data_IF_066813227480
#
_entry.id   IF_066813227480
#
_cell.length_a   1.000
_cell.length_b   1.000
_cell.length_c   1.000
_cell.angle_alpha   90.00
_cell.angle_beta   90.00
_cell.angle_gamma   90.00
#
_symmetry.space_group_name_H-M   'P 1'
#
loop_
_entity.id
_entity.type
_entity.pdbx_description
1 polymer ?
#
# COMPACT_ATOMS: atom_id res chain seq x y z
N UNK A 1 13.05 -34.15 4.71
CA UNK A 1 11.86 -33.98 3.64
C UNK A 1 11.26 -32.85 5.46
N UNK A 2 11.17 -32.08 6.20
CA UNK A 2 11.37 -31.20 7.21
C UNK A 2 9.25 -30.92 7.14
N UNK A 3 8.82 -30.97 8.14
CA UNK A 3 7.75 -29.90 8.29
C UNK A 3 7.43 -28.86 8.45
N UNK A 4 6.21 -28.27 7.38
CA UNK A 4 6.30 -27.44 7.65
C UNK A 4 4.83 -26.75 7.36
N UNK A 5 4.67 -25.20 7.68
CA UNK A 5 3.50 -24.73 6.87
C UNK A 5 3.37 -23.22 6.16
N UNK A 6 2.12 -23.75 5.27
CA UNK A 6 2.59 -22.42 4.22
C UNK A 6 1.13 -21.67 4.24
N UNK A 7 1.49 -20.51 4.44
CA UNK A 7 0.01 -19.10 4.00
C UNK A 7 0.31 -18.19 3.49
N UNK A 8 -0.29 -17.82 2.46
CA UNK A 8 -0.13 -16.35 2.02
C UNK A 8 -1.81 -16.04 1.57
N UNK A 9 -2.05 -15.46 1.74
CA UNK A 9 -3.27 -14.78 1.78
C UNK A 9 -3.26 -13.45 0.72
N UNK A 10 -2.91 -13.34 -0.07
CA UNK A 10 -2.40 -12.27 -0.73
C UNK A 10 -3.33 -12.86 -2.18
N UNK A 11 -4.21 -12.21 -2.47
CA UNK A 11 -5.05 -12.44 -3.93
C UNK A 11 -3.88 -11.64 -5.03
N UNK A 12 -3.37 -12.44 -5.57
CA UNK A 12 -2.72 -11.90 -6.89
C UNK A 12 -3.31 -12.13 -8.12
N UNK A 13 -3.13 -10.88 -8.73
CA UNK A 13 -4.13 -10.86 -10.26
C UNK A 13 -3.25 -10.34 -11.51
N UNK A 14 -2.69 -11.40 -11.80
CA UNK A 14 -1.88 -11.38 -12.92
C UNK A 14 -1.95 -11.26 -14.31
N UNK A 15 -1.70 -10.33 -15.21
CA UNK A 15 -2.15 -10.51 -16.90
C UNK A 15 -1.98 -8.76 -17.32
N UNK A 16 -1.58 -9.22 -18.25
CA UNK A 16 -1.96 -7.75 -18.94
C UNK A 16 -3.17 -6.70 -18.73
N UNK A 17 -3.41 -5.28 -18.69
CA UNK A 17 -4.44 -4.63 -18.68
C UNK A 17 -5.30 -4.95 -17.55
N UNK A 18 -4.28 -5.56 -16.33
CA UNK A 18 -5.28 -5.84 -15.31
C UNK A 18 -5.24 -4.41 -14.02
N UNK A 19 -4.59 -3.52 -14.59
CA UNK A 19 -4.25 -2.44 -13.62
C UNK A 19 -5.59 -1.82 -13.68
N UNK A 20 -6.81 -1.99 -15.01
CA UNK A 20 -7.78 -1.82 -14.92
C UNK A 20 -9.05 -2.02 -14.07
N UNK A 21 -9.24 -3.28 -13.59
CA UNK A 21 -9.46 -3.63 -12.36
C UNK A 21 -9.46 -3.26 -10.56
N UNK A 22 -8.23 -2.59 -10.75
CA UNK A 22 -8.26 -1.78 -9.24
C UNK A 22 -9.06 -0.97 -8.78
N UNK A 23 -9.96 -0.20 -9.70
CA UNK A 23 -11.11 0.38 -8.74
C UNK A 23 -11.95 -0.51 -8.19
N UNK A 24 -12.48 -1.72 -8.92
CA UNK A 24 -13.34 -2.76 -8.32
C UNK A 24 -12.55 -3.56 -7.49
N UNK A 25 -11.59 -3.79 -7.57
CA UNK A 25 -10.63 -4.70 -6.08
C UNK A 25 -10.53 -3.56 -5.08
N UNK A 26 -10.24 -2.20 -5.52
CA UNK A 26 -10.25 -1.82 -4.35
C UNK A 26 -11.58 -1.48 -3.56
N UNK A 27 -12.45 -1.17 -4.20
CA UNK A 27 -13.85 -1.15 -3.56
C UNK A 27 -14.72 -1.90 -2.84
N UNK A 28 -14.39 -3.00 -2.96
CA UNK A 28 -14.10 -4.00 -2.07
C UNK A 28 -13.83 -3.92 -0.10
N UNK A 29 -12.72 -2.64 -0.36
CA UNK A 29 -12.13 -2.88 1.18
C UNK A 29 -12.59 -1.28 1.83
N UNK A 30 -13.78 -0.59 0.88
CA UNK A 30 -14.08 0.93 1.75
C UNK A 30 -14.52 2.06 0.36
N UNK A 31 -14.67 2.65 0.89
CA UNK A 31 -14.94 4.02 0.14
C UNK A 31 -13.82 4.87 -0.03
N UNK A 32 -12.95 5.07 1.00
CA UNK A 32 -11.76 6.46 0.43
C UNK A 32 -10.30 5.59 0.50
N UNK A 33 -9.80 5.62 -0.33
CA UNK A 33 -8.03 5.39 -0.62
C UNK A 33 -6.80 6.46 -0.58
N UNK A 34 -6.25 6.01 0.23
CA UNK A 34 -5.06 6.40 -0.03
C UNK A 34 -3.90 5.99 -1.39
N UNK A 35 -3.68 6.62 -2.25
CA UNK A 35 -2.99 6.26 -3.38
C UNK A 35 -1.78 6.95 -2.63
N UNK A 36 -0.58 5.71 -2.92
CA UNK A 36 0.50 5.94 -2.17
C UNK A 36 1.47 5.91 -3.28
N UNK A 37 2.81 6.70 -3.86
CA UNK A 37 3.20 6.33 -5.18
C UNK A 37 5.07 7.35 -4.72
N UNK A 38 5.88 6.65 -5.85
CA UNK A 38 7.21 7.38 -5.78
C UNK A 38 7.27 8.41 -6.45
N UNK A 39 8.22 8.96 -7.06
CA UNK A 39 8.95 9.96 -7.43
C UNK A 39 8.46 10.37 -8.80
N UNK A 40 7.78 9.45 -9.45
CA UNK A 40 6.59 10.01 -10.51
C UNK A 40 6.54 9.41 -12.14
N UNK A 41 7.53 8.03 -12.15
CA UNK A 41 7.41 6.99 -12.99
C UNK A 41 6.50 6.54 -13.53
N UNK A 42 5.07 6.73 -12.82
CA UNK A 42 3.85 5.72 -12.51
C UNK A 42 3.15 7.21 -13.55
N UNK A 43 3.77 8.47 -13.56
CA UNK A 43 3.11 9.61 -14.34
C UNK A 43 3.69 9.59 -15.40
N UNK A 44 4.89 9.70 -15.99
CA UNK A 44 5.85 9.34 -16.97
C UNK A 44 5.21 8.60 -18.39
N UNK A 45 5.01 7.23 -17.55
CA UNK A 45 3.93 6.12 -18.39
C UNK A 45 2.32 5.83 -18.54
N UNK A 46 1.73 6.58 -18.22
CA UNK A 46 0.43 7.04 -18.01
C UNK A 46 -0.31 5.89 -17.27
N UNK A 47 0.68 4.83 -16.42
CA UNK A 47 -0.10 4.05 -15.48
C UNK A 47 -1.03 5.28 -14.07
N UNK A 48 -0.43 6.38 -13.67
CA UNK A 48 -0.91 6.93 -12.68
C UNK A 48 -2.50 7.38 -13.24
N UNK A 49 -2.73 7.83 -14.48
CA UNK A 49 -3.93 8.36 -15.13
C UNK A 49 -4.77 6.78 -15.49
N UNK A 50 -4.49 6.04 -15.63
CA UNK A 50 -5.26 4.49 -15.76
C UNK A 50 -6.00 3.93 -14.16
N UNK A 51 -5.07 4.36 -13.37
CA UNK A 51 -5.28 3.47 -11.72
C UNK A 51 -6.26 4.97 -11.31
N UNK A 52 -6.15 6.27 -11.56
CA UNK A 52 -7.09 7.63 -10.99
C UNK A 52 -8.49 7.01 -11.87
N UNK A 53 -8.07 6.76 -12.90
CA UNK A 53 -9.62 6.88 -13.57
C UNK A 53 -10.25 5.63 -13.20
N UNK A 54 -10.12 4.63 -12.63
CA UNK A 54 -10.42 2.99 -12.50
C UNK A 54 -10.48 3.37 -10.89
N UNK A 55 -10.26 3.78 -10.32
CA UNK A 55 -10.27 4.26 -9.09
C UNK A 55 -11.95 5.08 -8.54
N UNK A 56 -11.64 6.16 -9.49
CA UNK A 56 -12.85 6.86 -10.02
C UNK A 56 -13.82 6.81 -10.17
N UNK A 57 -14.22 5.99 -11.46
CA UNK A 57 -14.96 4.82 -12.18
C UNK A 57 -16.10 4.28 -10.74
N UNK A 58 -14.93 3.77 -9.70
CA UNK A 58 -15.35 2.55 -9.26
C UNK A 58 -16.06 3.53 -8.09
N UNK A 59 -16.10 4.93 -8.01
CA UNK A 59 -16.82 5.93 -7.21
C UNK A 59 -15.90 5.68 -5.55
N UNK A 60 -14.62 5.41 -5.69
CA UNK A 60 -13.77 6.21 -4.50
C UNK A 60 -13.43 7.71 -4.29
N UNK A 61 -13.33 8.12 -3.14
CA UNK A 61 -12.37 9.12 -2.54
C UNK A 61 -11.06 8.43 -2.52
N UNK A 62 -10.15 9.99 -2.72
CA UNK A 62 -8.90 9.27 -3.71
C UNK A 62 -7.87 10.67 -2.07
N UNK A 63 -7.24 10.16 -1.77
CA UNK A 63 -6.37 11.17 -0.90
C UNK A 63 -4.84 10.72 -1.40
N UNK A 64 -4.36 11.55 -1.71
CA UNK A 64 -2.46 11.06 -2.41
C UNK A 64 -1.72 11.79 -1.36
N UNK A 65 -0.40 10.62 -1.57
CA UNK A 65 0.49 10.64 -0.59
C UNK A 65 1.72 9.92 -1.68
N UNK A 66 2.34 11.34 -2.66
CA UNK A 66 3.85 10.70 -3.48
C UNK A 66 4.97 10.67 -2.56
N UNK A 67 6.22 10.88 -3.36
CA UNK A 67 7.59 11.25 -2.70
C UNK A 67 8.14 9.87 -2.04
N UNK A 68 7.61 8.56 -2.22
CA UNK A 68 8.49 7.89 -1.48
C UNK A 68 9.94 7.80 -2.40
N UNK A 69 10.65 7.40 -1.74
CA UNK A 69 12.33 7.25 -2.12
C UNK A 69 12.73 6.00 -2.26
N UNK A 70 13.87 5.68 -2.78
CA UNK A 70 14.48 4.14 -2.36
C UNK A 70 15.13 4.52 -0.82
N UNK A 71 14.58 3.56 -0.17
CA UNK A 71 14.99 3.15 1.44
C UNK A 71 13.74 3.91 1.88
N UNK A 72 12.52 3.84 1.91
CA UNK A 72 11.57 4.62 2.58
C UNK A 72 11.82 5.00 4.01
N UNK A 73 11.38 6.39 4.34
CA UNK A 73 11.80 7.00 5.13
C UNK A 73 10.85 7.09 6.23
N UNK A 74 11.41 6.88 7.62
CA UNK A 74 10.71 6.80 8.84
C UNK A 74 9.59 8.23 8.58
N UNK A 75 9.39 9.39 8.30
CA UNK A 75 8.95 10.40 7.83
C UNK A 75 7.73 10.60 7.78
N UNK A 76 8.09 10.03 6.47
CA UNK A 76 6.90 9.68 4.81
C UNK A 76 5.92 8.86 5.64
N UNK A 77 6.46 8.02 6.50
CA UNK A 77 5.39 6.71 6.93
C UNK A 77 4.68 7.63 8.03
N UNK A 78 4.91 8.43 9.13
CA UNK A 78 4.43 9.06 10.14
C UNK A 78 3.54 10.42 9.27
N UNK A 79 3.91 10.48 8.68
CA UNK A 79 2.77 11.63 7.34
C UNK A 79 1.74 11.00 7.15
N UNK A 80 2.02 9.78 6.19
CA UNK A 80 1.01 8.86 5.82
C UNK A 80 0.11 8.28 7.22
N UNK A 81 0.63 7.96 7.97
CA UNK A 81 -0.50 7.55 9.51
C UNK A 81 -1.06 8.79 9.54
N UNK A 82 -0.64 10.12 9.83
CA UNK A 82 -1.28 11.21 10.42
C UNK A 82 -2.38 11.26 9.27
N UNK A 83 -2.53 11.43 7.80
CA UNK A 83 -3.24 11.74 6.98
C UNK A 83 -4.43 10.84 6.83
N UNK A 84 -4.09 9.16 6.99
CA UNK A 84 -5.08 8.35 7.37
C UNK A 84 -6.36 8.34 8.51
N UNK A 85 -5.54 9.13 9.47
CA UNK A 85 -6.30 9.07 10.53
C UNK A 85 -7.00 10.59 10.42
N UNK A 86 -6.36 11.33 9.82
CA UNK A 86 -7.19 12.43 9.88
C UNK A 86 -8.50 12.33 8.82
N UNK A 87 -8.19 11.47 7.81
CA UNK A 87 -8.90 11.80 6.65
C UNK A 87 -9.84 10.58 6.64
N UNK A 88 -10.03 9.58 7.74
CA UNK A 88 -10.55 8.13 7.95
C UNK A 88 -10.60 7.09 6.73
N UNK A 89 -9.32 7.01 6.13
CA UNK A 89 -9.22 6.49 5.42
C UNK A 89 -8.70 4.82 5.80
N UNK A 90 -9.29 4.24 4.49
CA UNK A 90 -10.30 2.86 4.59
C UNK A 90 -9.22 1.82 4.09
N UNK A 91 -8.45 1.95 3.02
CA UNK A 91 -7.48 1.47 2.47
C UNK A 91 -6.44 1.66 1.64
N UNK A 92 -5.01 1.55 1.48
CA UNK A 92 -3.59 2.01 0.79
C UNK A 92 -3.47 1.15 0.08
N UNK A 93 -3.82 1.99 -1.52
CA UNK A 93 -3.03 1.28 -2.89
C UNK A 93 -1.92 1.88 -2.94
N UNK A 94 -0.61 1.02 -3.02
CA UNK A 94 0.55 0.76 -3.34
C UNK A 94 0.95 0.77 -4.50
N UNK A 95 1.27 1.77 -5.45
CA UNK A 95 1.79 1.89 -6.60
C UNK A 95 3.19 2.27 -6.76
N UNK A 96 4.21 1.27 -7.48
CA UNK A 96 5.11 0.99 -6.63
C UNK A 96 6.29 0.28 -7.07
N UNK A 97 7.45 0.01 -6.84
CA UNK A 97 8.50 -0.92 -6.77
C UNK A 97 8.25 -1.07 -5.04
N UNK A 98 9.33 -2.11 -4.11
CA UNK A 98 9.46 -2.44 -2.74
C UNK A 98 9.24 -1.32 -2.06
N UNK A 99 10.17 -0.44 -2.36
CA UNK A 99 10.26 0.81 -1.24
C UNK A 99 8.51 1.11 -0.94
N UNK A 100 7.70 1.64 -1.74
CA UNK A 100 6.63 2.34 -2.05
C UNK A 100 5.60 1.02 -1.42
N UNK A 101 5.83 -0.46 -2.08
CA UNK A 101 5.32 -0.92 -0.83
C UNK A 101 5.24 -1.57 0.74
N UNK A 102 6.39 -1.15 0.63
CA UNK A 102 7.22 -1.29 2.09
C UNK A 102 6.50 0.10 3.08
N UNK A 103 6.60 1.64 2.47
CA UNK A 103 6.16 2.11 2.89
C UNK A 103 5.16 2.55 3.51
N UNK A 104 4.09 1.90 2.38
CA UNK A 104 2.45 1.71 2.53
C UNK A 104 2.17 0.62 3.82
N UNK A 105 2.74 -0.67 3.69
CA UNK A 105 2.31 -1.71 4.96
C UNK A 105 3.14 -0.78 5.94
N UNK A 106 3.66 0.00 6.18
CA UNK A 106 4.19 0.25 7.51
C UNK A 106 3.36 1.65 7.90
N UNK A 107 3.07 2.33 6.83
CA UNK A 107 1.48 3.52 7.48
C UNK A 107 0.61 2.78 7.57
N UNK A 108 -0.09 1.25 7.18
CA UNK A 108 -1.31 0.45 7.19
C UNK A 108 -1.28 -0.20 8.84
N UNK A 109 0.19 -0.63 9.46
CA UNK A 109 0.32 -0.40 10.33
C UNK A 109 0.44 -0.05 11.53
N UNK A 110 1.00 1.53 11.58
CA UNK A 110 1.07 2.42 11.96
C UNK A 110 -0.49 3.22 12.55
N UNK A 111 -1.44 3.30 11.68
CA UNK A 111 -3.03 3.84 11.45
C UNK A 111 -3.64 3.74 12.98
N UNK A 112 -3.68 2.08 13.33
CA UNK A 112 -4.54 1.47 14.69
C UNK A 112 -4.04 1.59 15.91
N UNK A 113 -2.31 2.42 15.79
CA UNK A 113 -1.27 2.31 16.78
C UNK A 113 -1.06 3.37 17.27
N UNK A 114 -1.28 3.65 18.79
CA UNK A 114 -1.20 4.70 19.60
C UNK A 114 0.17 5.40 19.77
N UNK A 115 0.61 4.03 19.81
CA UNK A 115 2.74 4.88 20.00
C UNK A 115 3.22 5.17 18.39
N UNK A 116 4.70 4.89 18.49
CA UNK A 116 5.16 5.13 17.60
C UNK A 116 5.23 4.23 16.85
N UNK A 117 5.38 3.83 15.39
CA UNK A 117 5.27 2.81 14.29
C UNK A 117 6.71 2.26 14.41
N UNK A 118 7.66 3.04 14.56
CA UNK A 118 9.03 2.57 15.00
C UNK A 118 8.92 1.41 16.12
N UNK A 119 8.27 1.46 16.94
CA UNK A 119 8.20 0.18 17.94
C UNK A 119 8.05 -0.88 17.11
N UNK A 120 7.81 -1.16 16.61
CA UNK A 120 7.58 -2.76 15.77
C UNK A 120 8.37 -3.21 14.59
N UNK A 121 9.58 -2.21 14.63
CA UNK A 121 10.81 -2.75 13.94
C UNK A 121 11.81 -2.67 14.99
N UNK A 122 11.02 -2.16 16.28
CA UNK A 122 12.52 -2.62 17.31
C UNK A 122 12.18 -3.22 18.27
N UNK A 123 10.85 -4.25 17.76
CA UNK A 123 10.48 -5.20 18.87
C UNK A 123 9.85 -4.94 20.34
N UNK A 124 9.68 -3.33 21.01
CA UNK A 124 9.34 -2.85 21.57
C UNK A 124 7.68 -3.17 21.41
N UNK A 125 6.69 -3.49 20.39
CA UNK A 125 5.19 -3.55 20.40
C UNK A 125 5.26 -4.59 18.81
N UNK A 126 4.18 -5.31 18.90
CA UNK A 126 3.78 -6.12 18.13
C UNK A 126 2.45 -5.89 17.09
N UNK A 127 2.22 -5.76 16.28
CA UNK A 127 1.42 -5.69 15.17
C UNK A 127 -0.09 -6.23 15.24
N UNK A 128 -0.93 -5.63 16.04
CA UNK A 128 -2.59 -6.80 16.00
C UNK A 128 -3.18 -6.28 14.81
N UNK A 129 -3.43 -4.78 14.42
CA UNK A 129 -4.23 -4.30 13.39
C UNK A 129 -3.83 -3.58 12.37
N UNK A 130 -4.22 -3.84 11.12
CA UNK A 130 -3.57 -2.86 9.49
C UNK A 130 -4.86 -2.11 9.42
N UNK A 131 -4.85 -1.98 8.54
CA UNK A 131 -5.91 -0.87 7.31
C UNK A 131 -5.84 -2.10 6.06
N UNK A 132 -5.86 -2.72 5.37
CA UNK A 132 -5.93 -3.27 4.20
C UNK A 132 -4.85 -2.72 2.91
N UNK A 133 -3.91 -3.29 2.67
CA UNK A 133 -3.35 -2.76 1.51
C UNK A 133 -3.56 -3.50 0.13
N UNK A 134 -3.46 -2.37 -1.03
CA UNK A 134 -3.61 -3.37 -2.17
C UNK A 134 -1.93 -2.88 -2.59
N UNK A 135 -1.62 -3.38 -3.51
CA UNK A 135 -0.37 -3.17 -4.91
C UNK A 135 -0.43 -3.39 -6.45
N UNK A 136 -0.74 -2.19 -6.68
CA UNK A 136 -0.07 -2.25 -8.60
C UNK A 136 1.74 -2.24 -8.35
N UNK A 137 2.29 -3.17 -8.68
CA UNK A 137 3.68 -3.49 -9.20
C UNK A 137 4.02 -3.34 -9.72
N UNK A 138 5.30 -2.22 -10.31
CA UNK A 138 5.66 -1.69 -11.32
C UNK A 138 6.90 -1.99 -11.74
N UNK A 139 7.38 -2.24 -10.38
CA UNK A 139 8.93 -2.51 -10.45
C UNK A 139 9.47 -4.44 -10.09
N UNK A 140 9.07 -5.80 -10.35
CA UNK A 140 9.43 -6.84 -9.86
C UNK A 140 10.61 -6.83 -9.28
N UNK A 141 10.85 -7.41 -7.80
CA UNK A 141 12.32 -7.56 -7.49
C UNK A 141 12.25 -8.62 -5.95
N UNK A 142 11.77 -8.34 -5.09
CA UNK A 142 12.07 -9.14 -3.88
C UNK A 142 10.61 -9.54 -3.34
N UNK A 143 9.75 -9.32 -4.13
CA UNK A 143 8.16 -9.99 -3.46
C UNK A 143 7.46 -9.23 -2.66
N UNK A 144 7.80 -8.14 -2.46
CA UNK A 144 7.00 -7.04 -1.41
C UNK A 144 5.33 -7.35 -1.80
N UNK A 145 5.24 -7.50 -2.97
CA UNK A 145 3.88 -7.73 -2.89
C UNK A 145 3.15 -8.32 -2.13
N UNK A 146 3.29 -9.73 -2.04
CA UNK A 146 2.77 -10.80 -1.94
C UNK A 146 3.76 -11.82 -0.01
N UNK A 147 4.40 -10.36 -0.10
CA UNK A 147 5.42 -10.90 1.72
C UNK A 147 4.43 -10.13 2.71
N UNK A 148 4.71 -10.38 3.91
CA UNK A 148 4.47 -9.91 5.24
C UNK A 148 5.30 -8.90 5.86
N UNK A 149 6.76 -9.12 5.02
CA UNK A 149 7.70 -7.61 5.22
C UNK A 149 7.46 -6.53 4.87
N UNK A 150 8.26 -5.45 5.80
CA UNK A 150 8.24 -3.78 5.37
C UNK A 150 9.38 -3.61 5.65
#
# INVERSE_FOLDING_TARGET
MENFAFKNATKIIFGKDTENQVGIETASYGGKVLLHYGGGSIKKYGLYGRILKSLRDAGLEIIELGGVQPNPRLSLVKKGIDICRKEKVDFILAVGGGSTIDSAKAVASGVSYNGDVWDFYTGKAVVDKVIPVGVVLTIPAAGSEASNGS
#
